data_IF_409188613591
#
_entry.id   IF_409188613591
#
_cell.length_a   1.000
_cell.length_b   1.000
_cell.length_c   1.000
_cell.angle_alpha   90.00
_cell.angle_beta   90.00
_cell.angle_gamma   90.00
#
_symmetry.space_group_name_H-M   'P 1'
#
loop_
_entity.id
_entity.type
_entity.pdbx_description
1 polymer ?
#
# COMPACT_ATOMS: atom_id res chain seq x y z
N UNK A 1 8.54 5.07 -33.22
CA UNK A 1 7.18 4.09 -32.75
C UNK A 1 7.98 3.53 -31.69
N UNK A 2 8.04 4.13 -30.28
CA UNK A 2 8.22 3.11 -29.12
C UNK A 2 7.89 3.69 -27.68
N UNK A 3 6.92 4.71 -27.95
CA UNK A 3 6.71 5.03 -26.57
C UNK A 3 5.58 4.21 -25.80
N UNK A 4 4.55 3.69 -26.27
CA UNK A 4 3.34 3.08 -25.83
C UNK A 4 4.16 1.91 -25.04
N UNK A 5 4.70 0.84 -25.67
CA UNK A 5 5.44 -0.08 -24.29
C UNK A 5 5.89 0.29 -23.66
N UNK A 6 6.69 1.11 -23.11
CA UNK A 6 7.52 1.57 -21.99
C UNK A 6 6.24 1.90 -20.84
N UNK A 7 5.53 3.05 -21.24
CA UNK A 7 4.62 3.84 -20.38
C UNK A 7 3.97 2.69 -19.72
N UNK A 8 3.29 1.38 -20.49
CA UNK A 8 2.30 0.33 -19.89
C UNK A 8 3.22 -0.44 -19.14
N UNK A 9 4.82 -0.65 -19.05
CA UNK A 9 5.15 -1.59 -18.08
C UNK A 9 5.73 -0.37 -16.69
N UNK A 10 5.36 0.93 -16.81
CA UNK A 10 5.84 1.30 -15.39
C UNK A 10 4.41 2.07 -14.89
N UNK A 11 3.34 1.91 -15.79
CA UNK A 11 2.10 2.01 -14.71
C UNK A 11 2.17 0.54 -14.33
N UNK A 12 2.25 -0.68 -15.16
CA UNK A 12 2.20 -2.32 -14.19
C UNK A 12 3.22 -2.11 -12.73
N UNK A 13 4.61 -1.68 -12.51
CA UNK A 13 5.32 -1.75 -12.17
C UNK A 13 4.26 -1.17 -10.81
N UNK A 14 4.33 0.13 -10.82
CA UNK A 14 3.83 1.44 -10.08
C UNK A 14 2.47 0.45 -9.25
N UNK A 15 1.44 -0.37 -10.01
CA UNK A 15 0.32 -0.85 -9.46
C UNK A 15 1.19 -1.88 -8.44
N UNK A 16 1.99 -2.86 -9.11
CA UNK A 16 2.66 -4.13 -8.89
C UNK A 16 3.11 -4.09 -7.04
N UNK A 17 3.88 -2.63 -6.93
CA UNK A 17 4.75 -2.04 -5.80
C UNK A 17 3.97 -1.78 -4.54
N UNK A 18 2.67 -1.85 -4.60
CA UNK A 18 1.75 -1.16 -3.55
C UNK A 18 1.37 -2.55 -2.85
N UNK A 19 1.16 -3.65 -3.13
CA UNK A 19 1.19 -5.28 -2.48
C UNK A 19 2.25 -5.37 -2.11
N UNK A 20 3.87 -5.31 -2.67
CA UNK A 20 5.06 -5.78 -2.32
C UNK A 20 5.31 -4.92 -0.98
N UNK A 21 4.86 -3.41 -0.93
CA UNK A 21 5.42 -2.23 -0.30
C UNK A 21 4.66 -2.89 1.51
N UNK A 22 2.99 -3.24 0.96
CA UNK A 22 2.34 -3.80 2.37
C UNK A 22 2.64 -5.11 2.86
N UNK A 23 3.26 -6.04 1.92
CA UNK A 23 3.53 -7.29 2.73
C UNK A 23 4.94 -6.68 3.33
N UNK A 24 6.04 -6.16 2.84
CA UNK A 24 7.32 -5.41 3.76
C UNK A 24 6.79 -4.80 4.64
N UNK A 25 5.87 -3.82 4.79
CA UNK A 25 5.09 -3.13 6.19
C UNK A 25 4.63 -4.36 7.26
N UNK A 26 4.05 -5.52 6.90
CA UNK A 26 3.77 -6.37 7.48
C UNK A 26 4.42 -7.00 8.11
N UNK A 27 5.70 -7.68 7.30
CA UNK A 27 6.82 -8.06 8.09
C UNK A 27 7.87 -7.58 8.67
N UNK A 28 7.65 -6.40 8.25
CA UNK A 28 8.82 -5.33 9.32
C UNK A 28 8.02 -5.08 10.63
N UNK A 29 6.86 -5.40 10.57
CA UNK A 29 5.86 -5.11 11.76
C UNK A 29 5.87 -5.93 13.00
N UNK A 30 5.92 -7.49 12.23
CA UNK A 30 6.00 -8.60 12.87
C UNK A 30 7.40 -8.44 13.22
N UNK A 31 8.50 -8.60 12.40
CA UNK A 31 10.11 -8.05 13.30
C UNK A 31 10.12 -7.59 14.68
N UNK A 32 9.75 -6.23 14.21
CA UNK A 32 9.65 -5.21 15.63
C UNK A 32 8.58 -5.70 16.69
N UNK A 33 7.38 -6.03 16.36
CA UNK A 33 6.68 -6.63 17.61
C UNK A 33 7.24 -7.86 18.41
N UNK A 34 8.27 -8.51 17.74
CA UNK A 34 8.81 -10.04 18.30
C UNK A 34 10.00 -9.50 19.11
N UNK A 35 10.70 -8.28 18.81
CA UNK A 35 11.68 -7.53 19.50
C UNK A 35 11.11 -7.26 20.77
N UNK A 36 10.54 -6.21 20.49
CA UNK A 36 9.79 -5.78 21.83
C UNK A 36 9.20 -6.83 22.34
N UNK A 37 8.23 -7.95 22.23
CA UNK A 37 8.19 -8.95 23.21
C UNK A 37 9.52 -9.63 23.72
N UNK A 38 10.61 -9.92 23.48
CA UNK A 38 11.34 -10.24 23.70
C UNK A 38 12.46 -9.72 24.69
N UNK A 39 12.01 -8.11 24.32
CA UNK A 39 12.80 -7.15 25.57
C UNK A 39 11.95 -7.10 26.56
N UNK A 40 10.78 -7.34 26.67
CA UNK A 40 9.77 -7.06 27.49
C UNK A 40 9.95 -8.38 28.18
N UNK A 41 10.31 -9.63 27.94
CA UNK A 41 10.40 -10.80 28.74
C UNK A 41 12.22 -10.68 29.53
N UNK A 42 12.34 -10.08 29.10
CA UNK A 42 13.95 -10.08 29.30
C UNK A 42 13.93 -8.65 30.77
N UNK A 43 12.83 -7.64 30.41
CA UNK A 43 13.03 -6.37 31.07
C UNK A 43 12.59 -6.78 32.99
N UNK A 44 13.12 -6.03 33.77
CA UNK A 44 12.93 -6.01 35.08
C UNK A 44 11.82 -5.79 35.34
N UNK A 45 10.52 -5.76 34.57
CA UNK A 45 8.84 -5.35 34.82
C UNK A 45 8.72 -6.98 34.91
N UNK A 46 8.94 -7.88 34.07
CA UNK A 46 8.44 -8.79 34.22
C UNK A 46 8.04 -9.95 35.17
N UNK A 47 6.65 -9.58 35.26
CA UNK A 47 6.20 -10.32 36.35
C UNK A 47 5.52 -11.81 35.99
N UNK A 48 6.04 -12.44 34.78
CA UNK A 48 6.10 -13.83 33.87
C UNK A 48 4.30 -13.75 33.48
N UNK A 49 4.48 -13.25 32.61
CA UNK A 49 3.46 -13.82 31.68
C UNK A 49 2.80 -15.37 30.67
N UNK A 50 1.67 -15.21 29.93
CA UNK A 50 1.73 -16.15 29.17
C UNK A 50 2.28 -15.57 27.81
N UNK A 51 3.38 -16.34 27.07
CA UNK A 51 4.06 -16.70 26.00
C UNK A 51 3.03 -17.51 24.92
N UNK A 52 3.10 -16.68 24.22
CA UNK A 52 2.31 -17.68 22.70
C UNK A 52 3.24 -18.76 22.03
N UNK A 53 2.90 -19.60 21.25
CA UNK A 53 3.87 -20.37 20.53
C UNK A 53 4.80 -20.05 19.60
N UNK A 54 4.00 -18.72 19.07
CA UNK A 54 4.95 -17.71 18.52
C UNK A 54 5.74 -16.85 18.94
N UNK A 55 6.17 -17.01 20.40
CA UNK A 55 7.34 -16.37 20.94
C UNK A 55 6.75 -14.58 21.17
N UNK A 56 5.29 -14.53 21.12
CA UNK A 56 4.57 -13.23 21.94
C UNK A 56 4.08 -13.41 23.23
N UNK A 57 4.25 -11.94 23.82
CA UNK A 57 3.41 -11.86 24.42
C UNK A 57 2.18 -11.41 24.57
N UNK A 58 1.37 -11.21 25.54
CA UNK A 58 -0.40 -10.82 25.84
C UNK A 58 -0.79 -9.52 24.49
N UNK A 59 0.75 -8.32 25.41
CA UNK A 59 0.69 -7.31 24.57
C UNK A 59 1.08 -7.30 22.82
N UNK A 60 2.51 -8.48 23.00
CA UNK A 60 2.99 -8.95 21.55
C UNK A 60 1.47 -9.14 20.36
N UNK A 61 0.52 -10.18 21.08
CA UNK A 61 0.14 -10.57 19.97
C UNK A 61 -1.22 -8.96 20.28
N UNK A 62 -1.30 -8.50 20.47
CA UNK A 62 -2.80 -7.50 20.37
C UNK A 62 -1.82 -6.82 19.42
N UNK A 63 -0.63 -6.30 19.55
CA UNK A 63 -0.03 -5.57 19.05
C UNK A 63 0.27 -6.02 17.26
N UNK A 64 0.29 -7.30 17.33
CA UNK A 64 0.62 -8.16 15.81
C UNK A 64 -1.05 -8.00 15.48
N UNK A 65 -1.64 -8.11 15.68
CA UNK A 65 -2.90 -8.35 15.39
C UNK A 65 -3.65 -6.86 14.84
N UNK A 66 -3.01 -6.03 15.48
CA UNK A 66 -3.68 -4.39 14.48
C UNK A 66 -2.86 -4.36 13.74
N UNK A 67 -1.70 -4.88 13.40
CA UNK A 67 -0.92 -4.25 12.25
C UNK A 67 -1.05 -5.09 10.91
N UNK A 68 -1.14 -6.58 11.60
CA UNK A 68 -1.88 -7.54 10.42
C UNK A 68 -2.97 -7.14 9.87
N UNK A 69 -4.09 -7.12 10.59
CA UNK A 69 -5.25 -6.27 10.25
C UNK A 69 -5.33 -5.27 9.19
N UNK A 70 -4.10 -4.43 9.71
CA UNK A 70 -3.99 -3.52 9.22
C UNK A 70 -3.41 -3.30 7.51
N UNK A 71 -2.37 -4.38 7.40
CA UNK A 71 -1.68 -4.54 6.49
C UNK A 71 -2.74 -5.60 5.47
N UNK A 72 -3.72 -6.29 6.06
CA UNK A 72 -4.61 -7.48 5.27
C UNK A 72 -5.76 -6.23 4.79
N UNK A 73 -6.61 -5.30 5.41
CA UNK A 73 -7.06 -4.78 4.82
C UNK A 73 -6.70 -3.66 3.36
N UNK A 74 -5.33 -2.91 4.15
CA UNK A 74 -4.57 -2.20 2.68
C UNK A 74 -4.28 -3.32 1.64
N UNK A 75 -3.69 -4.18 2.36
CA UNK A 75 -3.35 -5.38 0.91
C UNK A 75 -4.59 -5.89 0.10
N UNK A 76 -5.81 -6.27 0.88
CA UNK A 76 -6.23 -6.37 -0.28
C UNK A 76 -7.29 -5.24 -1.26
N UNK A 77 -7.29 -3.82 -0.68
CA UNK A 77 -7.25 -3.09 -1.57
C UNK A 77 -6.35 -2.80 -2.07
N UNK A 78 -5.00 -3.38 -1.85
CA UNK A 78 -4.25 -2.56 -2.86
C UNK A 78 -3.75 -3.55 -4.09
N UNK A 79 -4.49 -5.06 -3.84
CA UNK A 79 -4.97 -5.76 -4.93
C UNK A 79 -5.88 -5.61 -5.77
N UNK A 80 -7.04 -5.17 -5.23
CA UNK A 80 -8.20 -4.55 -6.10
C UNK A 80 -7.36 -3.42 -6.58
N UNK A 81 -7.03 -2.76 -6.45
CA UNK A 81 -6.30 -1.30 -7.24
C UNK A 81 -5.59 -2.22 -8.61
N UNK A 82 -4.81 -3.28 -8.39
CA UNK A 82 -3.67 -3.42 -9.61
C UNK A 82 -5.12 -4.29 -10.09
N UNK A 83 -5.64 -5.15 -9.94
CA UNK A 83 -7.15 -5.50 -10.55
C UNK A 83 -7.86 -4.61 -11.62
N UNK A 84 -8.25 -3.38 -10.86
CA UNK A 84 -8.64 -2.34 -11.50
C UNK A 84 -7.96 -1.65 -12.56
N UNK A 85 -6.72 -1.43 -12.25
CA UNK A 85 -5.74 -0.94 -13.49
C UNK A 85 -5.16 -1.99 -14.99
N UNK A 86 -5.54 -3.11 -14.16
CA UNK A 86 -5.28 -4.04 -14.91
C UNK A 86 -6.45 -4.27 -16.06
N UNK A 87 -7.65 -4.03 -15.82
CA UNK A 87 -9.47 -4.13 -16.71
C UNK A 87 -9.32 -2.49 -16.93
N UNK A 88 -8.69 -1.65 -16.62
CA UNK A 88 -8.77 -0.75 -17.09
C UNK A 88 -7.91 -0.27 -18.54
N UNK A 89 -6.77 -1.15 -18.68
CA UNK A 89 -5.86 -1.05 -19.89
C UNK A 89 -6.45 -2.09 -20.58
N UNK A 90 -7.42 -3.21 -20.58
CA UNK A 90 -8.18 -4.30 -21.23
C UNK A 90 -9.71 -3.83 -21.67
N UNK A 91 -10.54 -2.90 -21.29
CA UNK A 91 -11.71 -2.72 -21.22
C UNK A 91 -11.84 -1.62 -21.39
N UNK A 92 -12.64 -1.26 -22.66
CA UNK A 92 -13.26 0.05 -22.53
C UNK A 92 -14.55 0.53 -22.48
N UNK A 93 -15.69 -0.40 -21.83
CA UNK A 93 -16.82 -0.52 -21.18
C UNK A 93 -16.40 -0.87 -20.04
N UNK A 94 -17.83 -0.20 -19.11
CA UNK A 94 -17.39 0.22 -17.92
C UNK A 94 -16.26 0.58 -17.16
N UNK A 95 -15.40 1.57 -17.55
CA UNK A 95 -14.22 2.78 -17.49
C UNK A 95 -14.93 3.22 -15.95
N UNK A 96 -16.05 4.26 -15.85
CA UNK A 96 -16.76 4.98 -15.42
C UNK A 96 -17.12 4.13 -13.78
N UNK A 97 -17.35 2.62 -14.01
CA UNK A 97 -17.56 2.23 -12.81
C UNK A 97 -16.55 1.54 -12.19
N UNK A 98 -15.16 1.13 -12.76
CA UNK A 98 -13.64 0.79 -12.16
C UNK A 98 -13.50 2.72 -11.16
N UNK A 99 -13.51 3.63 -12.37
CA UNK A 99 -12.88 4.71 -11.66
C UNK A 99 -14.22 5.19 -10.13
N UNK A 100 -15.34 5.11 -10.31
CA UNK A 100 -16.09 5.47 -8.87
C UNK A 100 -15.64 3.88 -8.35
N UNK A 101 -15.50 3.08 -8.53
CA UNK A 101 -15.24 2.07 -7.03
C UNK A 101 -13.54 2.18 -6.85
N UNK A 102 -12.16 2.53 -7.72
CA UNK A 102 -11.42 3.20 -7.23
C UNK A 102 -11.36 4.32 -6.04
N UNK A 103 -12.33 5.31 -5.88
CA UNK A 103 -12.62 6.34 -5.44
C UNK A 103 -13.18 5.58 -3.90
N UNK A 104 -13.98 4.89 -3.95
CA UNK A 104 -14.42 4.15 -2.56
C UNK A 104 -13.50 3.13 -2.19
N UNK A 105 -12.65 2.61 -2.42
CA UNK A 105 -11.12 2.07 -2.16
C UNK A 105 -10.24 3.05 -1.29
N UNK A 106 -9.99 4.06 -1.45
CA UNK A 106 -9.52 5.27 -0.84
C UNK A 106 -9.95 5.22 0.45
N UNK A 107 -10.74 5.17 0.63
CA UNK A 107 -11.22 5.16 2.10
C UNK A 107 -10.67 4.29 3.27
N UNK A 108 -10.88 2.68 2.78
CA UNK A 108 -10.58 1.86 4.00
C UNK A 108 -8.40 2.00 3.83
N UNK A 109 -8.68 2.06 2.71
CA UNK A 109 -6.62 2.62 2.66
C UNK A 109 -6.66 3.84 3.29
N UNK A 110 -6.62 5.01 3.00
CA UNK A 110 -6.23 6.19 3.93
C UNK A 110 -6.91 5.78 5.70
N UNK A 111 -7.94 5.10 5.63
CA UNK A 111 -7.77 4.63 7.04
C UNK A 111 -6.66 3.73 7.65
N UNK A 112 -6.37 2.68 6.91
CA UNK A 112 -5.10 1.80 7.27
C UNK A 112 -4.11 2.48 7.17
N UNK A 113 -3.83 3.61 6.17
CA UNK A 113 -2.28 4.64 6.72
C UNK A 113 -2.54 5.34 8.14
N UNK A 114 -3.94 5.87 8.41
CA UNK A 114 -3.95 6.76 9.62
C UNK A 114 -3.74 5.75 10.37
N UNK A 115 -3.72 4.72 10.77
CA UNK A 115 -3.50 3.87 11.93
C UNK A 115 -1.97 3.46 11.59
N UNK A 116 -1.71 2.86 10.67
CA UNK A 116 -0.42 3.09 10.41
C UNK A 116 0.63 4.19 11.16
N UNK A 117 0.22 5.23 10.74
CA UNK A 117 1.03 6.60 11.26
C UNK A 117 0.97 6.84 12.82
N UNK A 118 -0.49 6.30 13.45
CA UNK A 118 -0.50 6.42 14.75
C UNK A 118 0.63 5.11 15.63
N UNK A 119 1.36 4.27 15.12
CA UNK A 119 1.73 3.72 15.67
C UNK A 119 1.70 2.48 16.64
N UNK A 120 0.64 1.75 16.42
CA UNK A 120 -0.33 0.89 17.67
C UNK A 120 0.17 0.36 18.19
N UNK A 121 1.60 -0.64 18.03
CA UNK A 121 2.36 -1.35 18.92
C UNK A 121 2.77 0.25 20.30
N UNK A 122 3.31 1.31 20.10
CA UNK A 122 3.78 1.86 21.02
C UNK A 122 2.38 2.69 21.69
N UNK A 123 1.15 3.31 21.01
CA UNK A 123 -0.01 3.44 21.60
C UNK A 123 -0.68 2.45 22.84
N UNK A 124 -0.18 1.04 22.25
CA UNK A 124 -0.92 0.12 23.11
C UNK A 124 -0.27 0.05 24.50
N UNK A 125 1.69 -0.07 24.60
CA UNK A 125 2.57 -0.23 25.21
C UNK A 125 2.35 0.77 26.46
N UNK A 126 2.12 2.11 25.80
CA UNK A 126 1.51 3.09 26.04
C UNK A 126 0.61 3.57 27.56
N UNK A 127 -0.58 2.93 27.16
CA UNK A 127 -1.63 2.14 27.72
C UNK A 127 -1.72 1.09 28.66
N UNK A 128 -0.80 0.52 28.34
CA UNK A 128 -0.61 -0.89 29.23
C UNK A 128 0.66 -0.41 30.65
N UNK A 129 1.16 0.46 30.50
CA UNK A 129 2.43 1.44 31.04
C UNK A 129 3.02 -0.07 30.77
N UNK A 130 3.81 -0.46 29.50
CA UNK A 130 5.00 -1.37 29.74
C UNK A 130 5.84 -0.80 28.81
N UNK A 131 7.09 -0.17 29.75
CA UNK A 131 8.14 0.66 29.17
C UNK A 131 8.98 -0.50 28.51
N UNK A 132 9.22 -1.51 29.10
CA UNK A 132 10.41 -2.43 28.31
C UNK A 132 9.89 -2.95 26.65
N UNK A 133 8.66 -2.99 26.64
CA UNK A 133 8.34 -3.52 25.26
C UNK A 133 8.29 -2.44 24.21
N UNK A 134 8.44 -0.98 24.64
CA UNK A 134 8.61 0.28 24.25
C UNK A 134 10.08 0.27 23.88
N UNK A 135 11.06 0.00 24.59
CA UNK A 135 12.38 0.09 24.70
C UNK A 135 12.63 -1.22 23.56
N UNK A 136 12.18 -2.04 23.66
CA UNK A 136 12.71 -3.12 22.53
C UNK A 136 12.05 -2.88 21.07
N UNK A 137 11.25 -1.78 20.77
CA UNK A 137 10.99 -1.43 19.22
C UNK A 137 12.02 -0.75 18.93
N UNK A 138 12.24 -1.66 17.90
CA UNK A 138 13.67 -0.94 16.85
C UNK A 138 13.77 0.53 16.41
N UNK A 139 14.28 0.92 16.25
CA UNK A 139 15.04 2.86 16.39
C UNK A 139 14.40 2.53 14.47
N UNK A 140 14.14 1.85 13.66
CA UNK A 140 13.55 1.84 12.46
C UNK A 140 11.91 1.96 12.34
N UNK A 141 11.96 1.10 13.26
CA UNK A 141 10.14 1.04 13.04
C UNK A 141 9.18 2.45 12.87
N UNK A 142 9.27 3.07 13.32
CA UNK A 142 8.83 4.48 13.03
C UNK A 142 8.61 4.80 11.25
N UNK A 143 9.60 4.56 10.93
CA UNK A 143 9.79 4.62 9.08
C UNK A 143 9.36 3.70 8.84
N UNK A 144 8.88 2.27 9.52
CA UNK A 144 8.00 1.23 8.60
C UNK A 144 6.34 2.10 8.20
N UNK A 145 5.58 2.76 8.87
CA UNK A 145 4.34 3.34 8.90
C UNK A 145 4.54 4.33 7.68
N UNK A 146 5.31 5.07 6.62
CA UNK A 146 5.73 4.93 5.69
C UNK A 146 5.30 4.56 4.45
N UNK A 147 5.86 3.07 4.52
CA UNK A 147 5.65 2.38 3.46
C UNK A 147 4.28 2.10 2.72
N UNK A 148 2.76 2.45 3.45
CA UNK A 148 1.72 2.50 3.20
C UNK A 148 1.44 3.47 2.36
N UNK A 149 1.42 5.29 2.84
CA UNK A 149 1.50 6.21 1.83
C UNK A 149 2.26 5.81 0.90
N UNK A 150 3.54 5.57 1.14
CA UNK A 150 4.29 5.42 -0.30
C UNK A 150 3.70 4.82 -1.70
N UNK A 151 3.05 3.33 -1.07
CA UNK A 151 2.40 2.31 -1.80
C UNK A 151 1.21 3.04 -2.10
N UNK A 152 0.56 3.73 -1.59
CA UNK A 152 -0.98 4.49 -2.08
C UNK A 152 -0.18 5.17 -3.27
N UNK A 153 0.65 6.35 -3.16
CA UNK A 153 1.14 7.19 -3.73
C UNK A 153 2.02 6.45 -5.40
N UNK A 154 2.55 5.89 -5.18
CA UNK A 154 2.42 4.38 -6.11
C UNK A 154 1.34 3.86 -7.45
N UNK A 155 0.49 3.41 -6.14
CA UNK A 155 -0.81 2.77 -6.65
C UNK A 155 -1.52 4.41 -7.71
N UNK A 156 -1.80 4.89 -6.69
CA UNK A 156 -2.66 6.25 -7.43
C UNK A 156 -1.86 6.87 -9.18
N UNK A 157 -0.29 6.94 -9.11
CA UNK A 157 0.30 7.49 -9.95
C UNK A 157 0.19 6.04 -11.32
N UNK A 158 0.19 5.09 -10.67
CA UNK A 158 -0.26 3.63 -11.93
C UNK A 158 -1.46 3.73 -12.11
N UNK A 159 -2.87 4.04 -11.29
CA UNK A 159 -3.43 4.31 -12.16
C UNK A 159 -4.07 5.48 -12.80
N UNK A 160 -3.65 6.65 -12.55
CA UNK A 160 -3.81 7.71 -13.39
C UNK A 160 -3.05 7.15 -14.93
N UNK A 161 -1.68 6.92 -14.41
CA UNK A 161 -1.26 6.16 -15.77
C UNK A 161 -2.35 5.47 -16.51
N UNK A 162 -2.56 4.06 -16.39
CA UNK A 162 -4.03 3.06 -16.69
C UNK A 162 -4.95 3.84 -17.41
N UNK A 163 -5.56 5.42 -16.97
CA UNK A 163 -6.72 6.17 -16.95
C UNK A 163 -5.97 6.72 -17.85
N UNK A 164 -5.23 7.91 -18.17
CA UNK A 164 -4.53 8.29 -19.54
C UNK A 164 -4.74 8.46 -20.76
N UNK A 165 -4.37 6.57 -21.08
CA UNK A 165 -4.36 5.51 -22.20
C UNK A 165 -5.27 5.69 -23.02
N UNK A 166 -6.57 5.69 -22.09
CA UNK A 166 -7.68 5.58 -22.82
C UNK A 166 -8.66 7.03 -22.77
N UNK A 167 -8.37 7.84 -22.87
CA UNK A 167 -9.20 9.09 -23.18
C UNK A 167 -9.02 9.56 -25.22
N UNK A 168 -9.90 9.58 -25.47
CA UNK A 168 -10.47 10.16 -26.92
C UNK A 168 -9.34 10.91 -26.99
N UNK A 169 -8.83 11.11 -28.35
CA UNK A 169 -7.99 12.82 -28.50
C UNK A 169 -8.81 14.01 -27.96
N UNK A 170 -8.37 14.98 -27.71
CA UNK A 170 -9.07 16.52 -27.51
C UNK A 170 -9.94 16.74 -28.48
N UNK A 171 -11.18 16.76 -28.83
CA UNK A 171 -12.13 17.81 -29.69
C UNK A 171 -11.21 19.17 -30.10
N UNK A 172 -10.64 18.71 -31.47
CA UNK A 172 -10.11 20.00 -31.81
C UNK A 172 -8.54 19.96 -32.16
N UNK A 173 -7.93 18.94 -32.32
CA UNK A 173 -6.81 18.53 -32.98
C UNK A 173 -6.48 19.10 -34.41
N UNK A 174 -5.94 20.13 -35.50
CA UNK A 174 -6.32 20.30 -36.42
C UNK A 174 -6.47 18.78 -37.07
N UNK A 175 -6.93 18.59 -38.37
CA UNK A 175 -6.67 17.64 -38.68
C UNK A 175 -5.53 17.70 -39.73
N UNK A 176 -4.25 17.23 -39.49
CA UNK A 176 -3.27 17.42 -40.62
C UNK A 176 -3.21 17.04 -41.79
N UNK A 177 -3.36 18.64 -42.54
CA UNK A 177 -3.65 18.97 -43.76
C UNK A 177 -3.56 17.94 -44.53
N UNK A 178 -4.34 17.11 -45.36
CA UNK A 178 -4.49 15.75 -46.08
C UNK A 178 -3.10 16.28 -47.09
N UNK A 179 -1.95 15.71 -46.67
CA UNK A 179 -0.96 16.01 -47.63
C UNK A 179 -1.52 15.95 -49.10
N UNK A 180 -1.50 16.73 -50.05
CA UNK A 180 -1.84 16.69 -51.59
C UNK A 180 -0.96 15.35 -52.69
N UNK A 181 -1.35 14.29 -52.70
CA UNK A 181 -0.95 13.38 -53.21
C UNK A 181 -0.30 14.37 -54.55
N UNK A 182 1.21 14.17 -54.75
CA UNK A 182 1.22 14.58 -56.29
C UNK A 182 0.46 13.39 -57.38
N UNK A 183 -0.51 14.68 -58.39
CA UNK A 183 -0.59 14.01 -59.82
C UNK A 183 0.37 13.26 -60.34
N UNK A 184 0.34 11.68 -60.44
CA UNK A 184 1.45 11.52 -61.35
C UNK A 184 0.80 11.83 -62.50
N UNK A 185 2.07 11.77 -63.42
CA UNK A 185 2.00 12.63 -64.88
C UNK A 185 1.05 11.44 -65.76
#
# INVERSE_FOLDING_TARGET
MGGGGRGRRIGAALLALGPVLVAAYALAGRIAVGQAAEAQVRGPGWEGGRIGADGLTTLGVGAWHVVAGTALVVGATALAYLVIGWLLGRRRRGRTFLLVLSGFLIVPYALGCVVALIDPPRLLAGLTQVPDFVAGLPAWHPATAFLLPVAGLAQAAGLALAASRGAPPAPGSPAEPERARPASP
#
